data_IF_686817226946
#
_entry.id   IF_686817226946
#
_cell.length_a   1.000
_cell.length_b   1.000
_cell.length_c   1.000
_cell.angle_alpha   90.00
_cell.angle_beta   90.00
_cell.angle_gamma   90.00
#
_symmetry.space_group_name_H-M   'P 1'
#
loop_
_entity.id
_entity.type
_entity.pdbx_description
1 polymer ?
#
# COMPACT_ATOMS: atom_id res chain seq x y z
N UNK A 1 -36.21 30.90 27.26
CA UNK A 1 -35.76 29.11 26.99
C UNK A 1 -36.56 29.09 25.23
N UNK A 2 -35.42 29.01 24.75
CA UNK A 2 -35.37 28.57 23.37
C UNK A 2 -34.25 27.93 23.62
N UNK A 3 -34.78 26.46 22.88
CA UNK A 3 -34.05 25.12 23.23
C UNK A 3 -33.38 24.62 21.85
N UNK A 4 -31.86 24.37 21.77
CA UNK A 4 -31.22 23.78 21.33
C UNK A 4 -31.73 22.73 20.19
N UNK A 5 -31.18 22.95 18.35
CA UNK A 5 -31.20 21.71 18.18
C UNK A 5 -31.33 22.04 16.50
N UNK A 6 -30.56 22.04 15.44
CA UNK A 6 -29.55 20.60 15.15
C UNK A 6 -28.48 20.82 14.66
N UNK A 7 -28.07 20.49 14.70
CA UNK A 7 -26.13 20.40 14.16
C UNK A 7 -25.84 19.00 13.18
N UNK A 8 -26.43 19.29 11.87
CA UNK A 8 -26.46 18.81 10.92
C UNK A 8 -24.93 18.30 10.18
N UNK A 9 -24.75 17.28 10.19
CA UNK A 9 -23.69 16.86 9.75
C UNK A 9 -23.67 16.71 8.21
N UNK A 10 -22.47 17.90 7.81
CA UNK A 10 -22.69 17.91 5.82
C UNK A 10 -22.16 16.68 5.18
N UNK A 11 -22.76 15.96 4.91
CA UNK A 11 -22.12 14.85 3.96
C UNK A 11 -21.49 15.32 2.93
N UNK A 12 -20.24 14.87 3.02
CA UNK A 12 -18.98 15.65 2.23
C UNK A 12 -19.08 14.34 0.72
N UNK A 13 -18.93 15.31 -0.52
CA UNK A 13 -19.11 14.07 -1.75
C UNK A 13 -18.04 13.03 -2.10
N UNK A 14 -18.56 11.83 -2.06
CA UNK A 14 -17.86 11.09 -2.56
C UNK A 14 -16.95 10.91 -3.73
N UNK A 15 -15.29 11.42 -3.75
CA UNK A 15 -14.60 11.71 -4.38
C UNK A 15 -14.03 10.14 -4.44
N UNK A 16 -12.39 9.84 -5.40
CA UNK A 16 -12.12 9.07 -5.07
C UNK A 16 -10.60 9.28 -4.55
N UNK A 17 -9.90 8.79 -3.58
CA UNK A 17 -8.73 9.18 -3.39
C UNK A 17 -7.69 7.79 -3.85
N UNK A 18 -6.52 7.81 -4.33
CA UNK A 18 -5.67 6.70 -4.34
C UNK A 18 -4.27 7.27 -4.26
N UNK A 19 -3.60 6.17 -3.48
CA UNK A 19 -2.48 6.62 -2.99
C UNK A 19 -1.26 5.60 -3.87
N UNK A 20 -0.16 6.50 -4.36
CA UNK A 20 0.89 6.20 -4.67
C UNK A 20 2.21 6.20 -3.90
N UNK A 21 2.81 4.88 -3.75
CA UNK A 21 4.05 5.10 -2.52
C UNK A 21 5.09 5.33 -3.99
N UNK A 22 6.45 6.02 -3.44
CA UNK A 22 7.69 5.79 -4.56
C UNK A 22 8.18 4.37 -4.39
N UNK A 23 8.14 3.72 -5.37
CA UNK A 23 8.88 3.08 -5.56
C UNK A 23 10.27 3.19 -5.78
N UNK A 24 11.43 2.82 -5.00
CA UNK A 24 12.62 2.66 -5.71
C UNK A 24 12.98 2.10 -6.66
N UNK A 25 13.23 2.99 -7.99
CA UNK A 25 14.09 1.80 -9.30
C UNK A 25 15.22 1.85 -9.13
N UNK A 26 15.17 0.29 -9.34
CA UNK A 26 16.94 -0.12 -9.63
C UNK A 26 16.72 -0.97 -10.73
N UNK A 27 16.29 -0.43 -11.82
CA UNK A 27 16.49 -1.77 -12.83
C UNK A 27 18.37 -1.73 -13.31
N UNK A 28 18.96 -3.06 -13.31
CA UNK A 28 19.97 -3.20 -13.74
C UNK A 28 19.71 -4.00 -15.07
N UNK A 29 20.62 -3.73 -16.65
CA UNK A 29 20.33 -4.29 -17.44
C UNK A 29 21.97 -5.09 -17.55
N UNK A 30 21.81 -6.50 -17.47
CA UNK A 30 22.96 -6.88 -18.19
C UNK A 30 23.03 -7.53 -19.36
N UNK A 31 23.94 -7.75 -20.61
CA UNK A 31 23.77 -7.69 -21.75
C UNK A 31 23.82 -9.38 -22.05
N UNK A 32 23.79 -9.47 -23.19
CA UNK A 32 22.97 -10.53 -24.72
C UNK A 32 23.86 -11.78 -24.47
N UNK A 33 23.99 -12.71 -24.10
CA UNK A 33 24.70 -14.06 -24.40
C UNK A 33 23.89 -15.16 -25.07
N UNK A 34 24.93 -16.21 -25.89
CA UNK A 34 24.44 -16.65 -27.68
C UNK A 34 23.16 -18.01 -26.76
N UNK A 35 22.77 -18.53 -27.87
CA UNK A 35 22.07 -20.07 -28.02
C UNK A 35 23.51 -20.83 -27.64
N UNK A 36 22.93 -22.48 -27.35
CA UNK A 36 23.02 -23.21 -27.89
C UNK A 36 21.91 -24.48 -27.11
N UNK A 37 20.74 -25.32 -27.77
CA UNK A 37 20.61 -25.55 -28.65
C UNK A 37 20.86 -27.50 -28.27
N UNK A 38 20.02 -28.47 -27.78
CA UNK A 38 19.99 -29.86 -27.95
C UNK A 38 18.72 -30.21 -28.16
N UNK A 39 18.25 -31.32 -28.42
CA UNK A 39 16.81 -32.17 -28.42
C UNK A 39 16.61 -33.58 -27.95
N UNK A 40 15.11 -34.33 -27.80
CA UNK A 40 14.89 -35.31 -27.76
C UNK A 40 15.00 -35.97 -26.46
N UNK A 41 13.94 -37.05 -25.65
CA UNK A 41 13.24 -38.02 -26.67
C UNK A 41 11.88 -37.76 -25.43
N UNK A 42 11.05 -38.60 -25.98
CA UNK A 42 9.22 -38.58 -26.30
C UNK A 42 9.42 -39.89 -25.39
N UNK A 43 8.03 -39.95 -23.87
CA UNK A 43 7.96 -40.71 -23.62
C UNK A 43 6.59 -40.77 -22.24
N UNK A 44 5.17 -41.06 -22.88
CA UNK A 44 4.20 -41.59 -22.06
C UNK A 44 3.72 -42.91 -22.13
N UNK A 45 3.43 -43.29 -21.17
CA UNK A 45 2.29 -43.10 -20.13
C UNK A 45 2.17 -44.00 -18.89
N UNK A 46 1.37 -43.58 -17.72
CA UNK A 46 0.53 -43.86 -16.81
C UNK A 46 -0.04 -43.44 -15.87
N UNK A 47 -1.39 -43.91 -15.28
CA UNK A 47 -2.11 -43.44 -15.03
C UNK A 47 -1.95 -44.11 -13.16
N UNK A 48 -2.14 -43.71 -12.17
CA UNK A 48 -2.01 -43.67 -10.65
C UNK A 48 -2.35 -42.72 -9.79
N UNK A 49 -3.69 -42.17 -9.33
CA UNK A 49 -4.12 -42.37 -7.81
C UNK A 49 -3.45 -41.53 -6.98
N UNK A 50 -4.58 -41.29 -6.10
CA UNK A 50 -4.16 -39.70 -5.07
C UNK A 50 -2.71 -40.39 -3.96
N UNK A 51 -1.86 -39.24 -4.11
CA UNK A 51 -1.17 -39.39 -2.78
C UNK A 51 -0.92 -37.77 -2.22
N UNK A 52 -1.40 -37.99 -0.87
CA UNK A 52 -0.99 -36.85 -0.04
C UNK A 52 0.63 -36.33 -0.20
N UNK A 53 1.32 -35.83 -0.73
CA UNK A 53 2.28 -35.65 -0.70
C UNK A 53 3.23 -34.63 0.59
N UNK A 54 3.85 -36.14 1.13
CA UNK A 54 4.83 -35.54 2.35
C UNK A 54 5.96 -34.37 1.66
N UNK A 55 6.37 -33.73 3.01
CA UNK A 55 6.93 -32.76 2.47
C UNK A 55 8.60 -33.85 1.42
N UNK A 56 8.92 -33.69 0.43
CA UNK A 56 10.22 -33.98 -0.20
C UNK A 56 10.97 -32.68 -0.34
N UNK A 57 11.99 -32.96 -0.21
CA UNK A 57 13.53 -32.13 -0.59
C UNK A 57 13.46 -32.37 -1.90
N UNK A 58 13.22 -30.95 -3.08
CA UNK A 58 13.35 -30.88 -4.46
C UNK A 58 14.93 -30.03 -4.39
N UNK A 59 15.23 -31.34 -5.18
CA UNK A 59 16.97 -30.99 -5.77
C UNK A 59 16.66 -30.44 -6.65
N UNK A 60 17.54 -28.77 -6.95
CA UNK A 60 17.91 -28.47 -8.41
C UNK A 60 19.27 -29.38 -8.96
N UNK A 61 19.07 -29.27 -10.65
CA UNK A 61 19.95 -29.34 -11.37
C UNK A 61 21.05 -29.83 -10.86
N UNK A 62 21.93 -28.95 -9.99
CA UNK A 62 23.22 -28.85 -9.72
C UNK A 62 23.10 -28.98 -8.13
N UNK A 63 22.85 -29.88 -7.31
CA UNK A 63 22.49 -30.47 -5.84
C UNK A 63 22.83 -29.34 -5.20
N UNK A 64 21.98 -28.39 -5.18
CA UNK A 64 21.52 -27.45 -4.24
C UNK A 64 20.68 -27.72 -3.74
N UNK A 65 20.25 -27.31 -2.05
CA UNK A 65 19.14 -27.46 -1.55
C UNK A 65 17.93 -26.36 -2.47
N UNK A 66 16.88 -26.72 -2.94
CA UNK A 66 16.06 -25.41 -3.23
C UNK A 66 14.84 -25.30 -1.59
N UNK A 67 14.53 -24.38 -1.59
CA UNK A 67 13.45 -24.05 -1.04
C UNK A 67 11.97 -24.93 -1.03
N UNK A 68 11.83 -25.33 0.14
CA UNK A 68 10.40 -26.04 0.02
C UNK A 68 9.55 -24.75 -0.52
N UNK A 69 7.99 -25.25 -0.58
CA UNK A 69 6.54 -24.21 -0.82
C UNK A 69 6.69 -23.21 0.50
N UNK A 70 6.77 -24.42 1.90
CA UNK A 70 6.65 -23.85 2.88
C UNK A 70 7.55 -22.64 3.60
N UNK A 71 8.86 -22.81 3.23
CA UNK A 71 9.68 -21.75 3.19
C UNK A 71 9.49 -20.48 2.44
N UNK A 72 9.05 -20.74 1.00
CA UNK A 72 8.59 -19.63 -0.07
C UNK A 72 7.61 -18.84 0.77
N UNK A 73 6.72 -19.22 1.32
CA UNK A 73 5.29 -18.54 1.86
C UNK A 73 5.25 -17.89 2.96
N UNK A 74 6.70 -18.37 3.85
CA UNK A 74 6.83 -18.26 4.86
C UNK A 74 7.75 -16.45 5.03
N UNK A 75 8.40 -16.35 3.95
CA UNK A 75 9.13 -15.04 4.06
C UNK A 75 7.91 -14.06 3.26
N UNK A 76 7.05 -13.95 2.87
CA UNK A 76 5.66 -13.32 2.76
C UNK A 76 5.60 -12.43 4.23
N UNK A 77 5.54 -11.32 4.30
CA UNK A 77 5.02 -10.80 5.67
C UNK A 77 3.78 -10.05 5.81
N UNK A 78 2.89 -10.74 4.95
CA UNK A 78 1.23 -10.68 5.47
C UNK A 78 1.12 -12.18 5.28
N UNK A 79 -0.51 -12.28 6.30
CA UNK A 79 -0.97 -13.05 6.16
C UNK A 79 -1.30 -13.99 5.04
N UNK A 80 -0.76 -15.28 4.76
CA UNK A 80 -0.80 -16.06 3.43
C UNK A 80 -1.27 -17.19 3.82
N UNK A 81 -2.45 -17.96 2.70
CA UNK A 81 -2.26 -19.25 2.96
C UNK A 81 -2.55 -19.77 1.38
N UNK A 82 -2.62 -21.01 0.89
CA UNK A 82 -2.61 -21.91 -0.22
C UNK A 82 -4.30 -22.40 -0.05
N UNK A 83 -4.71 -22.88 -1.04
CA UNK A 83 -6.17 -23.18 -1.46
C UNK A 83 -5.88 -24.26 -2.71
N UNK A 84 -6.14 -25.62 -2.50
CA UNK A 84 -6.76 -26.54 -2.99
C UNK A 84 -8.32 -25.90 -3.69
N UNK A 85 -8.78 -26.63 -5.27
CA UNK A 85 -9.68 -26.40 -5.84
C UNK A 85 -11.07 -27.15 -5.00
N UNK A 86 -10.82 -28.11 -4.13
CA UNK A 86 -11.81 -29.05 -3.50
C UNK A 86 -12.19 -27.89 -1.75
N UNK A 87 -11.37 -26.46 -1.70
CA UNK A 87 -11.92 -25.45 -0.35
C UNK A 87 -10.62 -25.98 0.67
N UNK A 88 -9.59 -26.86 0.14
CA UNK A 88 -8.92 -27.31 1.16
C UNK A 88 -7.60 -26.79 1.14
N UNK A 89 -7.64 -26.45 2.77
CA UNK A 89 -6.08 -25.28 2.89
C UNK A 89 -4.62 -26.42 2.95
N UNK A 90 -3.77 -26.04 1.68
CA UNK A 90 -2.64 -26.61 1.48
C UNK A 90 -1.47 -26.29 2.06
N UNK A 91 -1.46 -25.37 2.23
CA UNK A 91 -0.06 -24.60 3.22
C UNK A 91 -0.71 -23.42 3.65
N UNK A 92 -0.28 -22.73 4.75
CA UNK A 92 -0.09 -21.64 5.23
C UNK A 92 1.41 -20.93 5.56
N UNK A 93 1.25 -19.49 6.05
CA UNK A 93 2.53 -18.78 6.09
C UNK A 93 3.01 -18.44 7.63
N UNK A 94 3.92 -18.26 8.25
CA UNK A 94 4.15 -17.85 9.94
C UNK A 94 3.41 -17.12 10.13
N UNK A 95 3.46 -15.89 9.17
CA UNK A 95 1.74 -14.49 9.70
C UNK A 95 1.08 -15.07 9.74
N UNK A 96 -0.02 -15.49 8.87
CA UNK A 96 -1.19 -16.13 8.83
C UNK A 96 -1.03 -17.24 10.52
N UNK A 97 -0.15 -17.93 10.96
CA UNK A 97 -0.22 -18.82 11.91
C UNK A 97 -0.06 -17.85 13.09
N UNK A 98 0.91 -16.50 13.05
CA UNK A 98 0.77 -16.07 14.16
C UNK A 98 -0.27 -15.04 14.25
N UNK A 99 -1.06 -14.35 13.37
CA UNK A 99 -2.11 -13.95 13.59
C UNK A 99 -3.59 -14.28 13.38
N UNK A 100 -3.73 -15.76 13.42
CA UNK A 100 -4.72 -16.06 14.01
C UNK A 100 -4.43 -17.46 15.10
N UNK A 101 -3.43 -17.54 15.68
CA UNK A 101 -2.89 -18.04 16.86
C UNK A 101 -3.04 -19.43 16.71
N UNK A 102 -2.53 -20.08 15.86
CA UNK A 102 -3.48 -21.38 15.09
C UNK A 102 -1.66 -21.91 14.55
N UNK A 103 -1.85 -23.33 14.55
CA UNK A 103 -0.36 -24.02 14.08
C UNK A 103 -0.70 -25.02 12.37
N UNK A 104 0.07 -25.18 12.32
CA UNK A 104 -0.19 -25.81 10.27
C UNK A 104 -1.31 -26.94 10.91
N UNK A 105 -0.67 -27.94 11.75
CA UNK A 105 -1.68 -29.04 11.97
C UNK A 105 -3.15 -28.96 11.97
N UNK A 106 -3.53 -27.67 12.96
CA UNK A 106 -5.00 -27.76 12.86
C UNK A 106 -5.74 -27.08 11.59
N UNK A 107 -4.79 -26.63 10.69
CA UNK A 107 -5.58 -25.68 9.54
C UNK A 107 -5.41 -26.48 8.73
N UNK A 108 -3.92 -26.99 7.89
CA UNK A 108 -3.58 -27.90 6.86
C UNK A 108 -4.67 -28.80 6.72
N UNK A 109 -5.22 -29.23 5.38
CA UNK A 109 -5.78 -30.07 4.95
C UNK A 109 -7.49 -30.06 5.38
N UNK A 110 -8.11 -29.01 6.23
CA UNK A 110 -9.01 -28.39 6.27
C UNK A 110 -9.90 -27.72 5.38
N UNK A 111 -10.78 -27.50 5.20
CA UNK A 111 -11.54 -26.27 4.13
C UNK A 111 -11.57 -25.25 4.50
N UNK A 112 -11.01 -24.08 3.88
CA UNK A 112 -11.00 -22.64 4.04
C UNK A 112 -12.26 -22.21 4.74
N UNK A 113 -13.68 -22.73 4.52
CA UNK A 113 -14.87 -21.87 4.87
C UNK A 113 -15.09 -22.61 6.40
N UNK A 114 -15.01 -24.18 6.89
CA UNK A 114 -14.42 -24.21 8.26
C UNK A 114 -13.60 -23.56 8.91
N UNK A 115 -12.47 -23.11 8.55
CA UNK A 115 -11.64 -22.46 9.26
C UNK A 115 -11.94 -21.34 9.90
N UNK A 116 -11.93 -20.11 7.99
CA UNK A 116 -12.46 -18.68 8.18
C UNK A 116 -13.26 -18.42 8.71
N UNK A 117 -14.10 -18.73 8.14
CA UNK A 117 -15.72 -18.78 8.32
C UNK A 117 -16.76 -19.77 9.50
N UNK A 118 -16.40 -20.69 9.76
CA UNK A 118 -16.60 -21.44 10.81
C UNK A 118 -18.40 -21.96 10.24
N UNK A 119 -17.80 -22.66 8.95
CA UNK A 119 -19.31 -22.78 8.13
C UNK A 119 -18.77 -24.07 7.50
N UNK A 120 -19.95 -25.33 7.66
CA UNK A 120 -19.70 -26.37 6.72
C UNK A 120 -20.13 -26.15 5.35
N UNK A 121 -20.18 -25.37 4.86
CA UNK A 121 -20.66 -24.99 3.53
C UNK A 121 -19.60 -23.52 2.68
N UNK A 122 -19.16 -23.39 1.50
CA UNK A 122 -18.54 -22.35 1.26
C UNK A 122 -19.14 -21.10 1.19
N UNK A 123 -18.13 -19.84 0.93
CA UNK A 123 -18.68 -18.74 1.25
C UNK A 123 -19.94 -18.45 0.36
N UNK A 124 -19.82 -18.92 -1.27
CA UNK A 124 -20.96 -18.40 -1.57
C UNK A 124 -22.52 -18.94 -1.36
N UNK A 125 -22.55 -20.35 -0.48
CA UNK A 125 -23.86 -20.71 -0.26
C UNK A 125 -24.10 -19.95 1.14
N UNK A 126 -23.38 -19.29 1.67
CA UNK A 126 -23.89 -17.97 2.87
C UNK A 126 -24.13 -16.60 2.15
N UNK A 127 -23.95 -16.30 1.09
CA UNK A 127 -24.42 -14.84 0.45
C UNK A 127 -23.45 -14.12 0.00
N UNK A 128 -22.12 -14.72 0.13
CA UNK A 128 -20.62 -13.59 0.12
C UNK A 128 -19.85 -14.12 -1.02
N UNK A 129 -19.64 -13.35 -1.94
CA UNK A 129 -18.44 -13.54 -2.67
C UNK A 129 -17.31 -14.32 -2.29
N UNK A 130 -17.29 -15.97 -2.84
CA UNK A 130 -16.05 -16.69 -2.43
C UNK A 130 -15.09 -16.63 -3.18
N UNK A 131 -14.00 -15.73 -3.20
CA UNK A 131 -12.55 -15.38 -3.82
C UNK A 131 -12.53 -16.43 -4.90
N UNK A 132 -12.39 -17.86 -3.89
CA UNK A 132 -11.81 -19.07 -4.36
C UNK A 132 -12.72 -19.27 -5.70
N UNK A 133 -14.05 -19.30 -6.21
CA UNK A 133 -14.79 -19.53 -6.92
C UNK A 133 -14.59 -18.46 -8.13
N UNK A 134 -14.93 -17.33 -7.35
CA UNK A 134 -14.14 -16.53 -8.96
C UNK A 134 -12.67 -16.65 -9.68
N UNK A 135 -11.80 -16.93 -9.19
CA UNK A 135 -10.63 -17.25 -9.54
C UNK A 135 -10.26 -18.53 -10.28
N UNK A 136 -11.14 -19.53 -9.85
CA UNK A 136 -11.36 -20.76 -10.74
C UNK A 136 -11.92 -20.72 -11.93
N UNK A 137 -13.13 -19.83 -11.73
CA UNK A 137 -13.91 -19.68 -12.87
C UNK A 137 -13.64 -18.32 -14.12
N UNK A 138 -12.58 -17.63 -13.37
CA UNK A 138 -12.00 -16.59 -14.51
C UNK A 138 -10.76 -16.73 -14.99
N UNK A 139 -9.70 -17.33 -13.91
CA UNK A 139 -8.48 -17.73 -13.87
C UNK A 139 -7.78 -16.28 -13.74
N UNK A 140 -8.48 -15.28 -13.58
CA UNK A 140 -7.64 -13.75 -12.93
C UNK A 140 -7.66 -13.52 -11.60
N UNK A 141 -6.59 -12.70 -10.90
CA UNK A 141 -6.84 -12.33 -9.40
C UNK A 141 -8.14 -11.76 -9.05
N UNK A 142 -8.54 -11.97 -7.97
CA UNK A 142 -9.80 -11.43 -7.16
C UNK A 142 -9.63 -10.94 -5.82
N UNK A 143 -10.29 -9.85 -5.50
CA UNK A 143 -10.18 -8.99 -4.68
C UNK A 143 -12.07 -8.79 -3.85
N UNK A 144 -12.09 -9.01 -2.72
CA UNK A 144 -13.18 -9.13 -2.27
C UNK A 144 -13.01 -8.50 -0.31
N UNK A 145 -14.01 -8.47 0.25
CA UNK A 145 -14.11 -8.36 1.59
C UNK A 145 -15.04 -9.28 2.05
N UNK A 146 -14.26 -9.91 3.31
CA UNK A 146 -14.63 -11.03 3.57
C UNK A 146 -15.00 -10.58 5.40
N UNK A 147 -15.85 -11.30 6.17
CA UNK A 147 -15.86 -11.75 7.73
C UNK A 147 -14.84 -12.79 7.86
N UNK A 148 -13.83 -12.90 8.76
CA UNK A 148 -13.11 -14.03 9.15
C UNK A 148 -13.28 -13.83 10.73
N UNK A 149 -13.01 -15.59 11.13
CA UNK A 149 -13.12 -15.35 12.70
C UNK A 149 -11.64 -15.09 13.12
N UNK A 150 -11.14 -14.65 14.19
CA UNK A 150 -9.68 -14.22 15.02
C UNK A 150 -9.99 -15.40 15.63
N UNK A 151 -9.03 -15.73 16.22
CA UNK A 151 -8.00 -17.06 17.18
C UNK A 151 -9.37 -16.79 18.26
N UNK A 152 -9.47 -15.91 18.87
CA UNK A 152 -10.67 -15.79 19.92
C UNK A 152 -12.29 -16.13 19.83
N UNK A 153 -12.46 -16.21 18.23
CA UNK A 153 -13.95 -16.34 17.87
C UNK A 153 -14.55 -15.18 17.94
N UNK A 154 -13.64 -13.71 17.51
CA UNK A 154 -14.69 -12.45 17.19
C UNK A 154 -14.43 -12.17 15.77
N UNK A 155 -15.65 -11.74 15.14
CA UNK A 155 -15.43 -11.26 13.99
C UNK A 155 -14.79 -10.55 13.38
N UNK A 156 -13.81 -10.78 12.50
CA UNK A 156 -12.78 -9.96 12.05
C UNK A 156 -13.09 -9.65 10.10
N UNK A 157 -13.11 -8.28 9.74
CA UNK A 157 -13.64 -8.36 8.40
C UNK A 157 -11.75 -8.11 7.85
N UNK A 158 -11.87 -8.66 6.54
CA UNK A 158 -10.49 -8.94 5.94
C UNK A 158 -10.98 -8.78 4.59
N UNK A 159 -10.06 -7.98 4.19
CA UNK A 159 -9.60 -7.42 2.42
C UNK A 159 -8.69 -9.02 2.04
N UNK A 160 -9.38 -9.76 0.84
CA UNK A 160 -8.68 -10.88 0.73
C UNK A 160 -8.21 -10.65 -0.98
N UNK A 161 -7.19 -10.78 -1.34
CA UNK A 161 -6.67 -10.59 -2.57
C UNK A 161 -6.11 -12.57 -2.81
N UNK A 162 -7.01 -12.76 -3.77
CA UNK A 162 -6.72 -14.33 -4.36
C UNK A 162 -6.15 -13.78 -5.64
N UNK A 163 -5.43 -15.11 -5.66
CA UNK A 163 -3.83 -15.45 -6.59
C UNK A 163 -4.04 -16.61 -7.56
N UNK A 164 -4.42 -16.76 -8.58
CA UNK A 164 -4.23 -17.94 -9.19
C UNK A 164 -2.53 -18.48 -9.63
N UNK A 165 -2.84 -20.09 -9.17
CA UNK A 165 -1.27 -20.58 -9.05
C UNK A 165 -1.40 -21.85 -9.86
N UNK A 166 -1.27 -21.94 -11.44
CA UNK A 166 -1.42 -22.57 -12.76
C UNK A 166 0.62 -24.09 -12.33
N UNK A 167 -0.46 -25.18 -12.79
CA UNK A 167 0.41 -25.80 -13.06
C UNK A 167 1.38 -25.38 -14.79
N UNK A 168 1.67 -26.61 -15.31
CA UNK A 168 2.58 -26.61 -16.55
C UNK A 168 1.67 -26.30 -17.72
N UNK A 169 0.48 -26.81 -17.23
CA UNK A 169 -0.57 -26.69 -18.96
C UNK A 169 -0.98 -25.53 -19.21
N UNK A 170 -0.60 -24.31 -17.76
CA UNK A 170 -1.71 -23.28 -17.41
C UNK A 170 -2.89 -23.52 -16.66
N UNK A 171 -3.07 -24.48 -15.97
CA UNK A 171 -4.50 -24.38 -15.33
C UNK A 171 -4.70 -24.43 -14.07
N UNK A 172 -5.39 -23.31 -13.45
CA UNK A 172 -5.45 -23.53 -12.06
C UNK A 172 -5.68 -24.59 -11.22
N UNK A 173 -4.81 -24.90 -10.56
CA UNK A 173 -4.56 -25.83 -9.21
C UNK A 173 -4.54 -25.51 -7.83
N UNK A 174 -4.52 -24.25 -7.25
CA UNK A 174 -4.47 -23.66 -6.17
C UNK A 174 -4.61 -22.36 -6.67
N UNK A 175 -4.79 -21.70 -5.34
CA UNK A 175 -5.17 -20.31 -5.13
C UNK A 175 -4.70 -19.96 -4.07
N UNK A 176 -3.77 -19.18 -4.17
CA UNK A 176 -2.72 -18.03 -2.86
C UNK A 176 -3.97 -16.69 -3.45
N UNK A 177 -4.08 -16.90 -1.26
CA UNK A 177 -4.79 -15.75 -0.65
C UNK A 177 -4.21 -14.97 0.23
N UNK A 178 -3.87 -13.36 0.02
CA UNK A 178 -3.43 -13.03 0.59
C UNK A 178 -4.69 -12.09 1.50
N UNK A 179 -4.47 -12.34 3.11
CA UNK A 179 -5.21 -11.73 3.75
C UNK A 179 -4.71 -10.47 4.51
N UNK A 180 -5.43 -9.44 4.41
CA UNK A 180 -5.12 -8.09 4.92
C UNK A 180 -6.56 -7.76 5.98
N UNK A 181 -6.14 -7.57 7.46
CA UNK A 181 -7.05 -7.43 8.92
C UNK A 181 -7.50 -6.11 8.03
N UNK A 182 -8.55 -5.65 8.19
CA UNK A 182 -8.97 -4.59 7.87
C UNK A 182 -9.06 -4.05 9.46
N UNK A 183 -8.07 -3.21 10.17
CA UNK A 183 -8.66 -3.05 11.34
C UNK A 183 -9.39 -2.14 11.09
N UNK A 184 -10.65 -2.67 11.50
CA UNK A 184 -11.57 -1.76 11.94
C UNK A 184 -11.03 -0.99 13.68
N UNK A 185 -9.90 -0.08 13.47
CA UNK A 185 -9.69 1.03 14.49
C UNK A 185 -11.35 1.67 14.66
N UNK A 186 -11.98 1.93 15.62
CA UNK A 186 -13.04 3.50 15.79
C UNK A 186 -12.25 3.77 14.31
N UNK A 187 -12.51 4.98 13.93
CA UNK A 187 -12.24 6.14 13.83
C UNK A 187 -11.64 6.87 14.90
N UNK A 188 -10.19 6.61 14.93
CA UNK A 188 -10.25 7.77 16.49
C UNK A 188 -9.50 8.56 15.97
N UNK A 189 -10.47 9.77 16.42
CA UNK A 189 -10.37 10.75 16.45
C UNK A 189 -10.91 11.50 14.95
N UNK A 190 -11.73 12.42 14.75
CA UNK A 190 -12.38 12.91 13.68
C UNK A 190 -12.18 13.40 12.63
N UNK A 191 -10.77 12.60 12.44
CA UNK A 191 -10.23 12.54 11.18
C UNK A 191 -10.77 12.64 9.90
N UNK A 192 -11.13 11.29 9.98
CA UNK A 192 -11.67 10.47 8.98
C UNK A 192 -13.04 9.86 9.05
N UNK A 193 -13.94 10.41 8.51
CA UNK A 193 -15.75 9.89 8.59
C UNK A 193 -16.28 9.18 7.27
N UNK A 194 -15.80 7.76 7.60
CA UNK A 194 -16.71 6.75 6.48
C UNK A 194 -16.93 5.48 6.70
N UNK A 195 -17.60 4.91 6.20
CA UNK A 195 -17.74 3.39 6.36
C UNK A 195 -18.03 2.68 5.24
N UNK A 196 -18.08 3.64 4.04
CA UNK A 196 -18.10 2.36 3.05
C UNK A 196 -16.91 1.83 2.31
N UNK A 197 -17.27 0.05 1.49
CA UNK A 197 -16.05 -0.41 0.92
C UNK A 197 -15.06 0.83 1.20
N UNK A 198 -15.15 1.43 -0.01
CA UNK A 198 -14.01 2.67 -0.53
C UNK A 198 -13.49 2.89 0.52
N UNK A 199 -14.15 3.33 1.40
CA UNK A 199 -13.63 4.22 2.70
C UNK A 199 -12.50 3.31 3.49
N UNK A 200 -12.63 2.26 3.80
CA UNK A 200 -12.32 1.70 4.49
C UNK A 200 -11.01 0.67 3.93
N UNK A 201 -11.15 0.60 2.34
CA UNK A 201 -10.28 0.35 1.74
C UNK A 201 -8.93 1.46 2.00
N UNK A 202 -9.29 2.64 1.53
CA UNK A 202 -8.53 3.34 2.11
C UNK A 202 -7.79 3.68 3.10
N UNK A 203 -8.64 3.51 4.28
CA UNK A 203 -8.20 3.35 5.27
C UNK A 203 -6.96 2.49 5.89
N UNK A 204 -7.40 1.45 5.28
CA UNK A 204 -6.22 0.16 5.21
C UNK A 204 -5.19 0.49 4.87
N UNK A 205 -4.88 1.46 3.19
CA UNK A 205 -4.06 1.55 3.18
C UNK A 205 -2.90 2.45 3.85
N UNK A 206 -3.80 3.77 4.48
CA UNK A 206 -3.42 4.68 5.33
C UNK A 206 -3.00 3.95 6.50
N UNK A 207 -3.51 3.12 7.28
CA UNK A 207 -2.97 2.42 8.03
C UNK A 207 -1.63 1.42 7.86
N UNK A 208 -1.40 1.32 6.48
CA UNK A 208 -0.02 0.48 6.16
C UNK A 208 0.90 1.30 6.19
N UNK A 209 0.89 2.45 5.54
CA UNK A 209 1.89 3.42 5.00
C UNK A 209 2.26 4.61 6.07
N UNK A 210 1.44 4.50 7.12
CA UNK A 210 1.62 5.53 8.15
C UNK A 210 2.58 5.57 9.47
N UNK A 211 2.72 4.10 9.47
CA UNK A 211 4.31 3.88 10.07
C UNK A 211 5.47 4.27 9.55
N UNK A 212 5.55 4.29 7.79
CA UNK A 212 6.75 4.34 6.80
C UNK A 212 7.57 5.33 7.30
N UNK A 213 8.32 5.68 6.38
CA UNK A 213 9.30 7.14 6.55
C UNK A 213 8.86 7.37 5.09
N UNK A 214 8.26 6.71 3.94
CA UNK A 214 8.14 6.76 2.41
C UNK A 214 7.40 8.15 2.60
N UNK A 215 7.80 8.74 0.93
CA UNK A 215 6.93 9.41 1.02
C UNK A 215 5.51 9.15 0.26
N UNK A 216 4.19 10.00 0.58
CA UNK A 216 2.88 9.72 0.24
C UNK A 216 2.28 10.62 -0.38
N UNK A 217 1.92 9.72 -2.10
CA UNK A 217 1.25 10.49 -2.95
C UNK A 217 -0.53 10.18 -2.50
N UNK A 218 -1.43 11.19 -2.55
CA UNK A 218 -2.53 11.46 -2.44
C UNK A 218 -3.54 11.83 -3.44
N UNK A 219 -4.15 11.10 -4.56
CA UNK A 219 -4.68 11.64 -5.62
C UNK A 219 -6.30 11.53 -5.51
N UNK A 220 -6.83 12.73 -5.79
CA UNK A 220 -8.05 12.52 -5.57
C UNK A 220 -8.63 13.83 -6.07
N UNK A 221 -10.09 14.48 -6.37
CA UNK A 221 -10.96 15.52 -6.61
C UNK A 221 -10.91 16.47 -5.79
N UNK A 222 -11.02 17.80 -5.89
CA UNK A 222 -10.82 18.91 -4.77
C UNK A 222 -11.79 18.80 -3.62
N UNK A 223 -11.62 19.12 -2.56
CA UNK A 223 -12.58 18.93 -1.71
C UNK A 223 -12.89 17.77 -1.19
N UNK A 224 -12.16 16.10 -1.43
CA UNK A 224 -12.48 15.20 -0.77
C UNK A 224 -12.01 14.67 0.47
N UNK A 225 -10.99 15.86 1.31
CA UNK A 225 -10.18 15.61 2.69
C UNK A 225 -9.41 15.17 2.25
N UNK A 226 -8.04 15.05 0.99
CA UNK A 226 -6.67 14.96 1.19
C UNK A 226 -6.14 14.99 2.13
N UNK A 227 -6.41 16.77 2.68
CA UNK A 227 -5.79 16.93 3.94
C UNK A 227 -6.26 16.09 4.74
N UNK A 228 -7.14 15.50 5.10
CA UNK A 228 -7.35 14.89 6.60
C UNK A 228 -7.28 13.31 6.34
N UNK A 229 -6.74 12.78 5.09
CA UNK A 229 -6.00 11.94 5.46
C UNK A 229 -4.49 11.87 5.28
N UNK A 230 -4.00 13.04 4.60
CA UNK A 230 -2.70 13.39 5.62
C UNK A 230 -2.46 13.92 7.13
N UNK A 231 -3.52 14.34 7.68
CA UNK A 231 -3.59 14.37 9.06
C UNK A 231 -3.32 12.93 9.58
N UNK A 232 -4.21 12.43 9.17
CA UNK A 232 -4.23 10.35 9.65
C UNK A 232 -2.69 9.92 9.83
N UNK A 233 -1.76 10.26 8.34
CA UNK A 233 -1.03 9.81 8.07
C UNK A 233 0.00 10.17 8.91
N UNK A 234 0.09 11.25 9.20
CA UNK A 234 0.70 11.91 10.30
C UNK A 234 0.53 11.47 11.72
N UNK A 235 -0.58 11.34 11.78
CA UNK A 235 -0.76 10.98 13.44
C UNK A 235 -0.58 9.80 14.17
N UNK A 236 -0.89 8.56 12.84
CA UNK A 236 -0.43 7.08 12.75
C UNK A 236 0.76 6.89 12.51
N UNK A 237 1.90 7.90 12.35
CA UNK A 237 3.37 7.35 11.85
C UNK A 237 4.12 7.60 13.29
N UNK A 238 5.14 7.00 12.89
CA UNK A 238 6.14 7.44 13.97
C UNK A 238 6.93 9.28 14.20
N UNK A 239 6.19 9.85 14.03
CA UNK A 239 6.32 11.56 13.86
C UNK A 239 5.06 12.09 14.33
N UNK A 240 4.13 11.32 14.68
CA UNK A 240 3.11 12.23 15.43
C UNK A 240 3.29 13.19 15.81
N UNK A 241 4.33 13.54 17.05
CA UNK A 241 4.85 14.33 18.22
C UNK A 241 5.15 15.92 17.62
N UNK A 242 5.88 15.36 16.25
CA UNK A 242 6.48 16.46 15.68
C UNK A 242 5.67 17.27 14.33
N UNK A 243 6.06 18.40 14.15
CA UNK A 243 5.14 19.04 13.36
C UNK A 243 4.67 18.79 12.72
N UNK A 244 2.84 19.02 11.99
CA UNK A 244 2.49 18.95 10.65
C UNK A 244 2.34 20.24 9.95
N UNK A 245 3.02 20.32 9.14
CA UNK A 245 3.39 21.79 7.94
C UNK A 245 2.50 21.32 6.62
N UNK A 246 1.79 22.21 6.56
CA UNK A 246 0.62 22.24 5.56
C UNK A 246 1.00 23.70 4.96
N UNK A 247 1.20 23.28 3.31
CA UNK A 247 1.21 24.34 2.00
C UNK A 247 0.07 24.01 0.94
N UNK A 248 -0.78 25.32 0.62
CA UNK A 248 -1.06 24.73 -0.81
C UNK A 248 -0.43 25.58 -2.16
N UNK A 249 0.18 24.78 -2.75
CA UNK A 249 0.85 25.38 -4.06
C UNK A 249 -0.14 26.32 -4.75
N UNK A 250 -1.42 26.48 -4.36
CA UNK A 250 -2.85 26.56 -6.06
C UNK A 250 -2.79 28.05 -5.36
N UNK A 251 -2.33 28.25 -4.08
CA UNK A 251 -2.77 29.88 -3.15
C UNK A 251 -1.80 30.84 -3.53
N UNK A 252 -0.48 30.39 -3.55
CA UNK A 252 0.84 31.38 -3.84
C UNK A 252 0.99 31.24 -5.28
N UNK A 253 1.34 32.75 -5.40
CA UNK A 253 2.24 33.20 -6.85
C UNK A 253 3.82 32.27 -6.66
N UNK A 254 4.37 32.29 -7.67
CA UNK A 254 5.67 31.15 -7.91
C UNK A 254 6.85 31.89 -7.03
N UNK A 255 7.25 33.47 -6.99
CA UNK A 255 8.22 34.03 -6.11
C UNK A 255 7.55 33.70 -4.39
N UNK A 256 6.59 33.71 -3.73
CA UNK A 256 6.36 32.93 -2.52
C UNK A 256 6.03 32.34 -2.59
N UNK A 257 5.80 31.08 -2.95
CA UNK A 257 5.97 29.40 -3.39
C UNK A 257 6.83 29.15 -2.38
N UNK A 258 8.23 30.05 -3.24
CA UNK A 258 9.71 29.35 -3.16
C UNK A 258 10.01 30.37 -1.52
N UNK A 259 9.67 31.03 -1.77
CA UNK A 259 10.43 31.60 -0.22
C UNK A 259 10.01 31.59 1.02
N UNK A 260 8.62 30.88 0.33
CA UNK A 260 8.01 29.83 1.75
C UNK A 260 8.48 28.62 1.98
N UNK A 261 8.02 27.88 1.03
CA UNK A 261 8.61 26.33 0.75
C UNK A 261 10.32 26.33 1.24
N UNK A 262 11.77 27.09 1.07
CA UNK A 262 12.69 27.22 1.26
C UNK A 262 13.44 28.20 2.38
N UNK A 263 12.21 29.10 2.38
CA UNK A 263 12.98 30.70 3.28
C UNK A 263 13.84 31.40 2.26
N UNK A 264 14.33 32.26 3.05
CA UNK A 264 15.30 33.37 2.22
C UNK A 264 16.21 34.06 3.69
N UNK A 265 17.57 34.32 2.96
CA UNK A 265 18.40 34.92 3.39
C UNK A 265 18.42 37.09 3.50
N UNK A 266 18.15 37.68 4.65
CA UNK A 266 18.36 38.91 4.08
C UNK A 266 18.80 39.52 3.28
N UNK A 267 18.71 40.11 2.32
CA UNK A 267 19.01 40.84 0.99
C UNK A 267 18.85 39.60 0.27
N UNK A 268 18.33 38.67 -0.26
CA UNK A 268 18.13 37.48 -0.94
C UNK A 268 16.89 38.22 -2.61
N UNK A 269 16.51 39.60 -2.03
CA UNK A 269 15.45 39.98 -3.16
C UNK A 269 14.48 41.39 -2.37
N UNK A 270 14.20 42.79 -3.05
CA UNK A 270 13.97 43.97 -2.76
C UNK A 270 12.94 43.74 -1.52
N UNK A 271 12.67 43.92 -0.21
CA UNK A 271 12.06 43.59 1.02
C UNK A 271 12.69 42.49 1.47
N UNK A 272 13.48 41.53 1.23
CA UNK A 272 13.77 41.05 2.31
C UNK A 272 14.91 41.14 3.55
N UNK A 273 14.34 43.13 4.34
CA UNK A 273 14.67 43.04 5.32
C UNK A 273 15.02 42.13 6.65
N UNK A 274 14.64 41.13 6.61
CA UNK A 274 15.58 40.03 7.82
C UNK A 274 15.88 38.83 6.91
N UNK A 275 16.09 37.51 7.54
CA UNK A 275 15.92 36.37 7.32
C UNK A 275 14.79 35.54 7.55
N UNK A 276 14.36 34.45 6.77
CA UNK A 276 13.11 33.68 7.02
C UNK A 276 13.48 32.26 6.75
N UNK A 277 12.70 31.60 7.60
CA UNK A 277 13.09 29.81 7.76
C UNK A 277 12.07 29.74 6.59
N UNK A 278 12.22 28.43 5.88
CA UNK A 278 11.37 28.31 5.21
C UNK A 278 10.87 27.16 5.53
N UNK A 279 9.44 26.28 5.06
CA UNK A 279 8.68 25.01 5.78
C UNK A 279 9.12 23.94 5.74
N UNK A 280 10.35 23.85 5.09
CA UNK A 280 10.83 22.40 5.49
C UNK A 280 11.94 22.36 6.83
N UNK A 281 12.26 23.92 7.29
CA UNK A 281 12.69 23.93 8.41
C UNK A 281 11.64 24.00 9.49
N UNK A 282 10.48 24.83 9.36
CA UNK A 282 9.59 24.07 10.20
C UNK A 282 9.11 22.91 10.08
N UNK A 283 9.03 21.99 9.25
CA UNK A 283 8.76 20.50 9.43
C UNK A 283 9.35 19.95 10.26
N UNK A 284 10.70 20.12 10.49
CA UNK A 284 12.10 19.25 11.27
C UNK A 284 11.08 18.31 12.11
N UNK A 285 11.99 17.14 11.34
CA UNK A 285 10.82 15.65 13.09
C UNK A 285 9.68 15.55 12.76
N UNK A 286 8.74 15.99 11.45
CA UNK A 286 7.66 16.32 11.44
C UNK A 286 7.37 16.03 10.04
N UNK A 287 6.22 16.49 9.85
CA UNK A 287 5.70 15.99 8.11
C UNK A 287 5.23 17.55 7.53
N UNK A 288 5.71 17.35 6.20
CA UNK A 288 4.92 18.56 5.49
C UNK A 288 3.91 18.07 4.80
N UNK A 289 3.01 18.78 4.27
CA UNK A 289 1.95 18.26 3.31
C UNK A 289 1.88 19.24 2.85
N UNK A 290 1.81 18.92 1.47
CA UNK A 290 2.15 19.97 0.20
C UNK A 290 0.72 19.42 -0.73
N UNK A 291 -0.17 20.96 -1.11
CA UNK A 291 -1.16 20.00 -1.72
C UNK A 291 -1.15 20.84 -2.79
N UNK A 292 -1.87 20.18 -3.77
CA UNK A 292 -1.81 20.63 -4.93
C UNK A 292 -0.56 20.68 -5.80
N UNK A 293 0.47 19.84 -5.55
CA UNK A 293 1.45 20.05 -5.53
C UNK A 293 2.09 19.89 -7.50
N UNK A 294 0.84 19.51 -8.23
CA UNK A 294 0.94 19.85 -9.90
C UNK A 294 1.29 21.43 -10.45
N UNK A 295 0.38 22.34 -9.47
CA UNK A 295 0.78 23.79 -9.49
C UNK A 295 1.95 24.00 -9.15
N UNK A 296 3.06 23.77 -8.89
CA UNK A 296 4.34 24.03 -8.35
C UNK A 296 5.32 23.96 -9.49
N UNK A 297 5.69 25.35 -9.70
CA UNK A 297 6.41 25.85 -11.04
C UNK A 297 7.86 24.53 -11.42
N UNK A 298 7.87 24.53 -12.45
CA UNK A 298 9.04 23.12 -13.02
C UNK A 298 10.76 23.77 -12.30
N UNK A 299 10.93 24.72 -11.94
CA UNK A 299 12.38 25.25 -11.63
C UNK A 299 12.40 24.37 -9.56
N UNK A 300 11.11 24.88 -9.35
CA UNK A 300 10.90 24.31 -7.96
C UNK A 300 10.55 23.09 -7.64
N UNK A 301 10.09 22.29 -8.39
CA UNK A 301 10.08 20.60 -8.88
C UNK A 301 11.45 20.07 -8.78
N UNK A 302 12.39 20.51 -9.13
CA UNK A 302 13.93 20.35 -9.34
C UNK A 302 14.51 20.65 -8.28
N UNK A 303 14.09 21.56 -7.04
CA UNK A 303 14.53 21.61 -5.97
C UNK A 303 14.09 21.15 -4.99
N UNK A 304 13.09 21.01 -5.13
CA UNK A 304 12.03 20.13 -4.06
C UNK A 304 12.48 18.33 -4.45
N UNK A 305 12.51 17.83 -5.75
CA UNK A 305 13.26 16.53 -5.96
C UNK A 305 14.40 16.09 -5.20
N UNK A 306 15.95 17.70 -5.21
CA UNK A 306 16.72 17.44 -4.38
C UNK A 306 16.47 17.30 -3.12
N UNK A 307 15.62 18.35 -2.45
CA UNK A 307 15.41 18.09 -0.67
C UNK A 307 15.13 16.32 -0.77
N UNK A 308 13.54 16.11 -1.17
CA UNK A 308 13.75 14.22 -1.24
C UNK A 308 14.61 13.39 -1.46
N UNK A 309 15.82 13.96 -2.04
CA UNK A 309 16.89 12.80 -2.09
C UNK A 309 17.97 13.02 -1.62
N UNK A 310 18.18 14.18 -1.03
CA UNK A 310 19.13 14.22 0.06
C UNK A 310 18.84 15.18 1.55
N UNK A 311 17.84 14.96 1.49
CA UNK A 311 17.72 16.01 3.03
C UNK A 311 18.07 16.84 3.38
N UNK A 312 18.36 17.66 2.36
CA UNK A 312 19.40 19.30 2.14
C UNK A 312 18.52 20.44 1.47
N UNK A 313 18.23 21.18 2.39
CA UNK A 313 17.30 22.33 1.82
C UNK A 313 18.23 23.65 1.72
N UNK A 314 18.01 24.47 1.05
CA UNK A 314 19.13 25.81 1.04
C UNK A 314 18.26 27.39 0.69
N UNK A 315 17.81 28.04 1.76
CA UNK A 315 17.22 29.32 1.60
C UNK A 315 17.75 30.14 0.09
N UNK A 316 16.64 30.75 -0.15
CA UNK A 316 16.99 31.78 -1.30
C UNK A 316 17.88 33.07 -0.88
N UNK A 317 18.99 33.33 -2.15
CA UNK A 317 20.17 34.45 -1.50
C UNK A 317 20.67 33.38 -0.79
N UNK A 318 21.07 32.25 0.24
CA UNK A 318 21.87 31.83 1.09
C UNK A 318 22.84 30.69 0.14
N UNK A 319 24.12 30.66 0.73
CA UNK A 319 24.84 30.03 0.26
C UNK A 319 25.39 28.25 1.17
N UNK A 320 24.19 28.59 2.14
CA UNK A 320 24.40 27.10 3.17
C UNK A 320 23.67 25.92 3.12
N UNK A 321 24.05 24.91 2.88
CA UNK A 321 22.90 23.92 2.73
C UNK A 321 22.70 23.67 4.47
N UNK A 322 21.40 23.29 4.75
CA UNK A 322 20.94 22.53 5.81
C UNK A 322 19.85 21.57 6.04
N UNK A 323 20.99 20.39 6.42
CA UNK A 323 20.06 18.99 6.67
C UNK A 323 18.79 19.26 7.51
N UNK A 324 17.48 18.76 6.79
CA UNK A 324 16.27 19.05 7.29
C UNK A 324 16.04 17.08 7.34
N UNK A 325 15.61 16.61 8.45
CA UNK A 325 14.62 15.42 8.29
C UNK A 325 13.35 15.64 8.70
N UNK A 326 12.45 15.63 7.39
CA UNK A 326 10.92 16.08 7.15
C UNK A 326 10.15 14.98 6.33
N UNK A 327 8.94 14.16 7.16
CA UNK A 327 8.64 13.37 5.95
C UNK A 327 7.53 14.12 5.04
N UNK A 328 7.86 13.66 3.94
CA UNK A 328 6.56 14.56 2.82
C UNK A 328 5.66 13.89 2.31
N UNK A 329 4.30 14.34 2.15
CA UNK A 329 3.01 13.71 1.87
C UNK A 329 2.62 15.13 0.80
N UNK A 330 2.22 14.56 -0.28
CA UNK A 330 2.02 15.77 -1.33
C UNK A 330 0.33 14.96 -1.87
N UNK A 331 -0.32 16.02 -2.33
CA UNK A 331 -1.86 15.91 -2.90
C UNK A 331 -2.17 16.57 -4.18
N UNK A 332 -2.60 15.94 -4.96
CA UNK A 332 -3.12 16.50 -6.29
C UNK A 332 -4.17 16.14 -6.77
N UNK A 333 -5.27 16.66 -7.46
CA UNK A 333 -6.00 17.10 -8.16
C UNK A 333 -6.11 16.31 -9.63
N UNK A 334 -5.06 16.45 -10.12
CA UNK A 334 -4.61 16.75 -11.89
C UNK A 334 -4.02 14.94 -12.29
N UNK A 335 -3.93 14.69 -13.37
CA UNK A 335 -3.17 13.94 -13.39
C UNK A 335 -1.30 14.09 -13.94
N UNK A 336 -0.87 13.53 -12.70
CA UNK A 336 0.28 13.72 -12.87
C UNK A 336 0.84 12.99 -14.11
N UNK A 337 0.47 11.33 -14.16
CA UNK A 337 0.82 10.70 -15.03
C UNK A 337 1.08 11.76 -16.54
N UNK A 338 -0.24 12.49 -17.00
CA UNK A 338 -0.29 12.86 -18.08
C UNK A 338 0.88 14.22 -18.19
N UNK A 339 0.58 14.62 -16.94
CA UNK A 339 1.50 16.09 -16.77
C UNK A 339 3.05 15.99 -17.41
N UNK A 340 3.34 14.27 -17.03
CA UNK A 340 4.98 14.09 -17.16
C UNK A 340 4.90 13.77 -18.42
N UNK A 341 4.21 13.11 -19.18
CA UNK A 341 4.57 13.11 -20.57
C UNK A 341 4.87 13.95 -21.16
N UNK A 342 3.74 15.49 -20.80
CA UNK A 342 3.52 16.64 -21.74
C UNK A 342 4.96 17.45 -21.12
N UNK A 343 6.00 17.09 -20.47
CA UNK A 343 6.88 17.97 -19.67
C UNK A 343 6.54 19.13 -18.89
N UNK A 344 5.50 18.90 -18.09
CA UNK A 344 4.73 20.00 -17.67
C UNK A 344 4.69 19.63 -16.08
N UNK A 345 5.22 18.44 -15.71
CA UNK A 345 5.47 17.59 -14.44
C UNK A 345 6.91 16.93 -14.68
N UNK A 346 8.02 16.79 -13.83
CA UNK A 346 9.19 15.97 -13.84
C UNK A 346 9.43 15.21 -13.12
#
# INVERSE_FOLDING_TARGET
MASHDTDRPVGLPMGRVRILQGLGRGTFRFGAGRRHGQEFLDGTPDRGEDDVMPGHDIHDKNGGCTPSCEEIVDILPEPFMVIGRDYRIVATNAAYRRHYGVSAEEVVGRRCHEVSHRSPVPCSQNGEHCPLEEVLARGEPFQVIHTHFDARGRRERVQLQAVPIRDAAGEVRFIGEYIHPIVERPLADELLVGRSARMLQLVSLLQRVAPTRTTVLLLGESGVGKEQAAKYVHHYSSRAEGPFVVVDCGTLGEQLIESELFGYEKGAFTGATSAKKGLFEAAEGGTLFIDEICELPLPLQTKLLRVLETGMVRRVGGTEYRQVDVRVIAATNRDIQAMVAEGRFR
#
